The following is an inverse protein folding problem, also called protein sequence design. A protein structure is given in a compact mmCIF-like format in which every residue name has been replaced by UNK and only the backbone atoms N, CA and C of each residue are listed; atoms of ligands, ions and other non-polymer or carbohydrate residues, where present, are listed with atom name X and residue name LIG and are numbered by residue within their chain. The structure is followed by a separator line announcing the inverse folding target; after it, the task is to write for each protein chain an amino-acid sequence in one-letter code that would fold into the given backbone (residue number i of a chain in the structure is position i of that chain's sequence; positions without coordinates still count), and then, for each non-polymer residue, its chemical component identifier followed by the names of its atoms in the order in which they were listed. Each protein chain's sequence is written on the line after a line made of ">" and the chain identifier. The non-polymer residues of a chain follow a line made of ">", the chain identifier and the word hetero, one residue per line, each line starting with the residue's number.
data_IF_305870517204
#
_entry.id   IF_305870517204
#
_cell.length_a   1.000
_cell.length_b   1.000
_cell.length_c   1.000
_cell.angle_alpha   90.00
_cell.angle_beta   90.00
_cell.angle_gamma   90.00
#
_symmetry.space_group_name_H-M   'P 1'
#
loop_
_entity.id
_entity.type
_entity.pdbx_description
1 polymer ?
#
# COMPACT_ATOMS: atom_id res chain seq x y z
N UNK A 1 5.49 17.66 15.91
CA UNK A 1 4.00 16.66 16.15
C UNK A 1 4.22 15.00 16.43
N UNK A 2 3.24 14.70 17.52
CA UNK A 2 3.39 13.04 17.48
C UNK A 2 3.17 12.61 16.55
N UNK A 3 3.10 11.36 15.99
CA UNK A 3 2.91 10.57 14.57
C UNK A 3 1.35 10.19 15.41
N UNK A 4 0.42 9.90 14.97
CA UNK A 4 -0.38 9.57 14.46
C UNK A 4 -0.54 8.48 13.13
N UNK A 5 -0.47 6.96 13.20
CA UNK A 5 -0.40 5.82 12.31
C UNK A 5 -1.84 5.23 11.64
N UNK A 6 -2.20 5.19 10.85
CA UNK A 6 -3.09 4.43 9.81
C UNK A 6 -2.59 3.36 9.37
N UNK A 7 -2.67 2.22 9.98
CA UNK A 7 -2.66 0.91 9.00
C UNK A 7 -3.57 0.79 7.90
N UNK A 8 -3.70 0.42 6.54
CA UNK A 8 -4.62 -0.41 6.21
C UNK A 8 -3.98 -1.52 5.44
N UNK A 9 -4.77 -2.80 6.18
CA UNK A 9 -4.71 -4.05 5.87
C UNK A 9 -5.27 -4.77 4.77
N UNK A 10 -5.13 -4.74 3.60
CA UNK A 10 -5.81 -5.87 2.45
C UNK A 10 -5.63 -7.24 3.26
N UNK A 11 -6.90 -8.32 3.40
CA UNK A 11 -7.00 -8.87 3.71
C UNK A 11 -7.15 -10.20 2.80
N UNK A 12 -6.90 -9.75 1.15
CA UNK A 12 -7.29 -10.76 0.09
C UNK A 12 -5.41 -10.84 -0.47
N UNK A 13 -4.78 -10.20 -0.34
CA UNK A 13 -3.41 -9.67 -0.40
C UNK A 13 -2.25 -10.86 0.25
N UNK A 14 -1.51 -11.32 -0.45
CA UNK A 14 -0.04 -12.06 0.00
C UNK A 14 -0.25 -13.21 0.39
N UNK A 15 -2.16 -13.80 0.44
CA UNK A 15 -2.03 -15.48 0.41
C UNK A 15 -1.70 -15.64 1.64
N UNK A 16 -1.26 -17.03 2.07
CA UNK A 16 -1.82 -17.70 3.94
C UNK A 16 -0.73 -17.05 5.39
N UNK A 17 -0.22 -15.75 4.93
CA UNK A 17 0.35 -15.45 5.67
C UNK A 17 -0.74 -13.80 6.35
N UNK A 18 -1.62 -13.60 6.46
CA UNK A 18 -1.96 -12.26 6.63
C UNK A 18 -1.96 -12.11 8.25
N UNK A 19 -2.48 -13.33 8.95
CA UNK A 19 -2.72 -13.03 10.10
C UNK A 19 -1.01 -12.29 10.77
N UNK A 20 -0.22 -13.05 9.96
CA UNK A 20 0.85 -12.72 10.58
C UNK A 20 1.68 -11.38 10.03
N UNK A 21 0.95 -10.62 8.93
CA UNK A 21 1.14 -9.33 8.66
C UNK A 21 1.16 -8.34 10.20
N UNK A 22 -0.50 -8.31 10.09
CA UNK A 22 -1.22 -7.64 11.46
C UNK A 22 -0.65 -7.74 12.77
N UNK A 23 -0.08 -9.75 12.95
CA UNK A 23 0.49 -9.12 14.63
C UNK A 23 1.68 -9.07 14.82
N UNK A 24 2.84 -8.74 13.28
CA UNK A 24 3.73 -7.96 13.22
C UNK A 24 3.63 -6.49 13.34
N UNK A 25 2.47 -5.90 12.30
CA UNK A 25 2.04 -4.83 13.22
C UNK A 25 1.73 -4.12 14.23
N UNK A 26 0.94 -5.28 15.10
CA UNK A 26 0.19 -4.85 16.44
C UNK A 26 1.57 -4.54 17.30
N UNK A 27 2.31 -6.37 17.12
CA UNK A 27 3.77 -6.14 17.90
C UNK A 27 4.45 -4.82 17.63
N UNK A 28 4.58 -4.60 16.50
CA UNK A 28 5.61 -3.40 16.27
C UNK A 28 5.28 -1.81 16.75
N UNK A 29 3.81 -2.24 16.85
CA UNK A 29 3.01 -0.39 17.14
C UNK A 29 3.25 -0.28 18.54
N UNK A 30 2.90 -1.42 19.64
CA UNK A 30 2.54 -1.70 20.67
C UNK A 30 4.14 -1.36 21.71
N UNK A 31 5.18 -1.60 20.46
CA UNK A 31 6.63 -1.00 20.91
C UNK A 31 7.05 -0.11 20.68
N UNK A 32 6.04 0.56 19.53
CA UNK A 32 6.71 2.40 19.15
C UNK A 32 6.53 3.10 19.77
N UNK A 33 5.13 3.45 21.01
CA UNK A 33 4.88 4.02 22.01
C UNK A 33 4.28 4.96 21.03
N UNK A 34 4.05 4.68 19.57
CA UNK A 34 3.07 5.66 18.45
C UNK A 34 1.38 5.77 18.64
N UNK A 35 0.59 6.55 18.51
CA UNK A 35 -0.92 6.39 18.54
C UNK A 35 -0.86 6.14 16.71
N UNK A 36 -1.73 4.40 17.27
CA UNK A 36 -1.89 3.88 15.39
C UNK A 36 -3.66 3.45 15.81
N UNK A 37 -3.56 2.96 14.12
CA UNK A 37 -5.17 2.21 13.96
C UNK A 37 -4.59 1.37 12.53
N UNK A 38 -5.51 -0.22 12.71
CA UNK A 38 -5.02 -1.19 11.88
C UNK A 38 -6.94 -1.13 11.51
N UNK A 39 -7.07 -0.79 10.05
CA UNK A 39 -8.43 -0.75 9.20
C UNK A 39 -8.13 -1.87 8.12
N UNK A 40 -9.25 -2.65 7.72
CA UNK A 40 -9.38 -3.41 6.16
C UNK A 40 -9.33 -2.20 5.14
N UNK A 41 -8.64 -2.27 4.74
CA UNK A 41 -9.05 -2.20 3.08
C UNK A 41 -10.33 -2.17 2.53
N UNK A 42 -11.00 -1.29 1.65
CA UNK A 42 -12.07 -1.15 1.15
C UNK A 42 -12.35 -2.23 0.00
N UNK A 43 -12.48 -3.54 -0.17
CA UNK A 43 -12.13 -4.38 -1.51
C UNK A 43 -13.01 -3.55 -2.72
N UNK A 44 -13.86 -2.38 -2.50
CA UNK A 44 -14.12 -1.47 -3.96
C UNK A 44 -13.28 -0.67 -4.05
N UNK A 45 -12.17 -0.04 -3.49
CA UNK A 45 -11.34 0.96 -3.40
C UNK A 45 -11.49 2.45 -3.07
N UNK A 46 -12.68 2.55 -2.83
CA UNK A 46 -13.21 3.70 -2.73
C UNK A 46 -12.57 3.78 -0.82
N UNK A 47 -11.94 5.14 -0.98
CA UNK A 47 -11.98 6.13 0.20
C UNK A 47 -11.76 7.31 0.40
N UNK A 48 -13.25 7.28 -0.31
CA UNK A 48 -13.61 8.79 -0.25
C UNK A 48 -13.23 9.81 1.32
N UNK A 49 -14.02 8.97 1.73
CA UNK A 49 -14.12 9.01 3.77
C UNK A 49 -12.42 8.68 4.54
N UNK A 50 -11.42 8.73 3.53
CA UNK A 50 -10.43 8.82 4.38
C UNK A 50 -9.49 9.94 4.25
N UNK A 51 -10.23 10.80 3.57
CA UNK A 51 -9.51 12.52 3.89
C UNK A 51 -10.07 13.20 4.95
N UNK A 52 -11.62 12.47 4.96
CA UNK A 52 -12.35 13.65 6.22
C UNK A 52 -11.44 12.84 7.04
N UNK A 53 -11.28 11.58 7.40
CA UNK A 53 -10.42 10.74 8.64
C UNK A 53 -9.07 11.83 8.92
N UNK A 54 -8.52 12.15 7.88
CA UNK A 54 -7.41 12.36 8.10
C UNK A 54 -7.38 13.90 9.03
N UNK A 55 -8.07 14.17 8.36
CA UNK A 55 -8.24 16.14 8.75
C UNK A 55 -8.76 16.07 10.24
N UNK A 56 -10.07 15.25 10.40
CA UNK A 56 -10.68 15.03 11.83
C UNK A 56 -9.59 14.71 12.87
N UNK A 57 -9.22 13.44 12.44
CA UNK A 57 -8.53 12.83 13.66
C UNK A 57 -6.81 13.69 13.44
N UNK A 58 -6.42 14.36 12.58
CA UNK A 58 -4.96 14.79 12.35
C UNK A 58 -3.73 13.38 12.17
N UNK A 59 -4.34 12.79 11.42
CA UNK A 59 -3.43 11.59 11.02
C UNK A 59 -2.23 11.91 10.03
N UNK A 60 -1.48 12.11 10.34
CA UNK A 60 -0.11 12.17 9.88
C UNK A 60 0.78 11.01 8.52
N UNK A 61 0.38 10.09 9.01
CA UNK A 61 1.24 8.53 8.12
C UNK A 61 -0.11 7.37 7.88
N UNK A 62 -0.10 7.05 6.44
CA UNK A 62 -1.02 5.92 6.11
C UNK A 62 0.33 4.64 5.36
N UNK A 63 0.00 3.73 6.46
CA UNK A 63 0.72 2.77 5.95
C UNK A 63 0.14 1.10 5.40
N UNK A 64 0.32 1.29 3.53
CA UNK A 64 -0.58 0.41 3.19
C UNK A 64 -0.35 -1.41 3.20
N UNK A 65 -0.82 -2.12 3.56
CA UNK A 65 -0.36 -3.35 3.58
C UNK A 65 -1.16 -4.25 2.52
N UNK A 66 -0.41 -4.59 1.22
CA UNK A 66 -1.14 -4.67 0.43
C UNK A 66 -0.83 -5.01 -1.37
N UNK A 67 -1.03 -5.08 -1.92
CA UNK A 67 -0.27 -4.79 -3.82
C UNK A 67 -0.83 -4.21 -4.24
N UNK A 68 -0.37 -3.69 -5.66
CA UNK A 68 0.33 -2.57 -6.45
C UNK A 68 -1.48 -1.88 -6.68
N UNK A 69 -2.44 -2.88 -6.67
CA UNK A 69 -3.67 -2.65 -6.81
C UNK A 69 -4.45 -1.79 -5.78
N UNK A 70 -4.60 -1.63 -4.48
CA UNK A 70 -4.64 -1.37 -3.33
C UNK A 70 -3.76 -0.44 -3.13
N UNK A 71 -2.41 -0.41 -3.37
CA UNK A 71 -1.62 0.99 -3.26
C UNK A 71 -2.16 2.10 -4.10
N UNK A 72 -2.98 2.06 -5.47
CA UNK A 72 -2.96 3.05 -6.32
C UNK A 72 -4.33 3.26 -5.94
N UNK A 73 -4.94 2.51 -5.37
CA UNK A 73 -6.47 3.47 -5.13
C UNK A 73 -6.24 3.98 -4.09
N UNK A 74 -5.35 3.51 -2.68
CA UNK A 74 -5.14 4.33 -1.47
C UNK A 74 -4.64 5.39 -2.18
N UNK A 75 -3.25 5.50 -3.08
CA UNK A 75 -2.84 6.27 -2.99
C UNK A 75 -3.67 8.03 -3.53
N UNK A 76 -3.92 7.45 -4.65
CA UNK A 76 -5.14 8.35 -4.88
C UNK A 76 -5.89 9.51 -3.95
N UNK A 77 -6.61 8.51 -2.97
CA UNK A 77 -7.19 9.29 -2.10
C UNK A 77 -6.41 10.02 -0.86
N UNK A 78 -5.12 10.01 -1.45
CA UNK A 78 -4.19 10.61 -0.23
C UNK A 78 -3.50 11.63 -1.17
N UNK A 79 -3.89 11.76 -2.54
CA UNK A 79 -3.41 13.28 -3.16
C UNK A 79 -3.71 14.36 -2.70
N UNK A 80 -2.72 15.24 -2.35
CA UNK A 80 -3.15 16.84 -1.68
C UNK A 80 -3.17 16.73 0.02
N UNK A 81 -3.44 15.54 0.45
CA UNK A 81 -3.82 15.71 1.84
C UNK A 81 -2.26 16.18 2.49
N UNK A 82 -1.37 15.95 2.26
CA UNK A 82 0.04 16.19 2.97
C UNK A 82 0.59 14.96 3.94
N UNK A 83 -0.44 14.30 3.77
CA UNK A 83 0.33 12.81 4.58
C UNK A 83 1.21 12.13 3.97
N UNK A 84 2.30 11.32 4.73
CA UNK A 84 3.27 10.30 4.28
C UNK A 84 2.27 9.64 4.13
N UNK A 85 3.13 8.20 3.25
CA UNK A 85 2.47 6.86 3.13
C UNK A 85 3.66 5.92 3.20
N UNK A 86 3.45 4.79 3.67
CA UNK A 86 4.13 3.69 3.75
C UNK A 86 3.87 2.21 3.12
N UNK A 87 4.76 1.99 2.61
CA UNK A 87 4.30 0.08 1.89
C UNK A 87 4.63 -1.13 3.18
N UNK A 88 3.41 -1.75 3.24
CA UNK A 88 4.13 -3.44 3.45
C UNK A 88 3.70 -4.18 2.57
N UNK A 89 4.80 -4.57 1.34
CA UNK A 89 4.62 -5.40 0.62
C UNK A 89 4.13 -6.53 0.63
N UNK A 90 2.63 -6.88 0.16
CA UNK A 90 2.20 -8.30 -0.08
C UNK A 90 1.69 -8.59 -1.43
N UNK A 91 1.85 -7.83 -2.31
CA UNK A 91 1.36 -8.03 -3.98
C UNK A 91 2.27 -9.43 -4.24
N UNK A 92 2.61 -9.89 -5.39
CA UNK A 92 2.95 -10.87 -6.22
C UNK A 92 4.30 -9.59 -6.90
N UNK A 93 3.90 -9.06 -7.88
CA UNK A 93 4.11 -7.72 -8.53
C UNK A 93 5.05 -6.23 -7.43
N UNK A 94 4.55 -5.63 -6.90
CA UNK A 94 5.23 -4.82 -5.57
C UNK A 94 5.97 -3.71 -6.61
N UNK A 95 5.60 -3.49 -7.26
CA UNK A 95 6.48 -2.54 -8.11
C UNK A 95 6.85 -0.95 -7.89
N UNK A 96 5.67 -0.16 -7.24
CA UNK A 96 5.89 0.97 -6.30
C UNK A 96 7.37 0.51 -5.34
N UNK A 97 7.03 -0.60 -4.35
CA UNK A 97 7.90 -0.48 -3.31
C UNK A 97 8.99 -1.26 -3.73
N UNK A 98 9.19 -2.13 -4.82
CA UNK A 98 10.30 -2.80 -5.54
C UNK A 98 11.21 -1.85 -5.63
N UNK A 99 10.96 -0.74 -6.41
CA UNK A 99 11.57 0.41 -7.40
C UNK A 99 12.36 1.29 -6.31
N UNK A 100 11.41 1.85 -4.94
CA UNK A 100 11.80 2.48 -3.59
C UNK A 100 12.35 1.92 -3.19
N UNK A 101 13.24 0.60 -3.25
CA UNK A 101 13.75 0.17 -2.71
C UNK A 101 13.26 -0.69 -1.30
N UNK A 102 12.00 -0.81 -0.83
CA UNK A 102 11.00 -1.39 -0.01
C UNK A 102 11.60 -2.77 0.32
N UNK A 103 11.96 -3.09 1.70
CA UNK A 103 12.15 -4.88 2.02
C UNK A 103 10.80 -5.50 1.58
N UNK A 104 10.59 -6.43 0.95
CA UNK A 104 9.65 -7.67 1.33
C UNK A 104 9.58 -7.73 2.85
N UNK A 105 10.18 -7.95 3.93
CA UNK A 105 10.16 -8.03 4.58
C UNK A 105 9.45 -7.16 5.34
N UNK A 106 7.89 -7.89 6.04
CA UNK A 106 7.30 -6.85 6.76
C UNK A 106 7.83 -5.92 8.11
N UNK A 107 8.79 -6.79 8.99
CA UNK A 107 9.25 -6.12 10.00
C UNK A 107 10.24 -4.76 9.62
N UNK A 108 11.27 -5.41 8.81
CA UNK A 108 11.97 -4.64 7.33
C UNK A 108 10.96 -2.95 6.75
N UNK A 109 10.48 -3.47 6.38
CA UNK A 109 9.42 -2.30 5.59
C UNK A 109 9.04 -1.10 7.31
N UNK A 110 8.81 -2.16 8.17
CA UNK A 110 8.16 -1.12 9.32
C UNK A 110 9.07 -0.28 10.05
N UNK A 111 10.20 -0.72 10.21
CA UNK A 111 11.86 -0.19 10.96
C UNK A 111 12.10 0.78 9.78
N UNK A 112 11.96 1.07 8.34
CA UNK A 112 11.69 2.44 7.53
C UNK A 112 10.61 3.21 7.08
N UNK A 113 9.10 2.34 8.11
CA UNK A 113 8.82 3.10 8.11
C UNK A 113 8.40 4.43 9.56
N UNK A 114 9.02 3.54 10.51
CA UNK A 114 9.65 4.14 11.63
C UNK A 114 10.85 5.47 11.64
N UNK A 115 11.77 4.94 10.80
CA UNK A 115 13.24 5.84 11.44
C UNK A 115 13.82 6.22 9.42
N UNK A 116 13.02 6.00 8.60
CA UNK A 116 12.89 6.61 7.22
C UNK A 116 12.36 7.81 7.28
N UNK A 117 13.48 8.43 5.74
CA UNK A 117 12.93 9.98 6.27
C UNK A 117 11.87 9.83 4.89
N UNK A 118 11.16 10.33 4.87
CA UNK A 118 9.89 10.49 3.19
C UNK A 118 10.64 11.24 1.97
N UNK A 119 10.08 10.74 0.72
CA UNK A 119 10.49 11.59 -0.23
C UNK A 119 9.10 11.27 -1.08
N UNK A 120 9.71 12.75 -1.71
CA UNK A 120 8.38 12.93 -2.71
C UNK A 120 8.17 12.29 -3.72
N UNK A 121 7.36 11.74 -4.37
CA UNK A 121 7.19 10.84 -5.54
C UNK A 121 6.12 11.39 -6.32
N UNK A 122 6.42 11.15 -7.56
CA UNK A 122 5.64 11.60 -8.88
C UNK A 122 4.19 10.34 -8.98
N UNK A 123 3.54 10.82 -9.72
CA UNK A 123 2.53 9.84 -10.33
C UNK A 123 1.77 10.58 -11.58
N UNK A 124 0.64 10.14 -12.18
CA UNK A 124 0.81 10.19 -12.98
C UNK A 124 -1.15 10.31 -13.25
N UNK A 125 -1.21 11.16 -14.75
CA UNK A 125 -3.16 11.09 -14.41
C UNK A 125 -3.12 10.88 -15.97
N UNK A 126 -4.07 9.72 -16.27
CA UNK A 126 -4.16 9.54 -17.79
C UNK A 126 -5.92 9.01 -17.50
N UNK A 127 -6.39 10.31 -18.64
CA UNK A 127 -7.48 10.41 -19.30
C UNK A 127 -8.71 10.08 -18.07
N UNK A 128 -8.17 11.00 -17.20
CA UNK A 128 -8.61 11.03 -15.24
C UNK A 128 -8.45 10.08 -14.57
N UNK A 129 -7.88 9.20 -14.92
CA UNK A 129 -7.53 7.66 -14.12
C UNK A 129 -6.13 8.18 -13.83
N UNK A 130 -5.94 7.79 -12.25
CA UNK A 130 -4.69 8.17 -11.21
C UNK A 130 -4.13 6.94 -11.78
N UNK A 131 -2.55 6.57 -11.53
CA UNK A 131 -1.30 5.65 -11.40
C UNK A 131 -0.11 6.42 -10.57
N UNK A 132 0.22 5.50 -9.63
CA UNK A 132 1.43 5.84 -9.44
C UNK A 132 2.62 4.55 -9.75
N UNK A 133 2.59 3.88 -10.59
CA UNK A 133 3.24 2.86 -11.06
C UNK A 133 3.53 3.00 -12.44
N UNK A 134 2.79 1.54 -12.97
CA UNK A 134 2.99 1.01 -14.83
C UNK A 134 1.54 1.27 -15.13
N UNK A 135 1.15 2.32 -16.25
CA UNK A 135 0.29 2.07 -17.46
C UNK A 135 0.78 1.98 -18.54
N UNK A 136 -0.01 0.89 -19.54
CA UNK A 136 0.77 0.05 -20.38
C UNK A 136 -0.28 -0.11 -21.42
N UNK A 137 0.44 -0.47 -22.50
CA UNK A 137 -0.79 -0.76 -23.87
C UNK A 137 -0.13 -1.76 -24.89
N UNK A 138 -0.59 -2.70 -24.92
CA UNK A 138 -0.48 -3.85 -26.47
C UNK A 138 0.39 -5.01 -25.21
N UNK A 139 1.24 -5.86 -25.46
CA UNK A 139 1.68 -6.69 -25.00
C UNK A 139 2.03 -6.63 -23.60
N UNK A 140 2.82 -5.99 -23.03
CA UNK A 140 2.62 -5.68 -21.53
C UNK A 140 1.30 -6.06 -21.12
N UNK A 141 0.37 -5.38 -21.51
CA UNK A 141 -1.09 -5.25 -20.89
C UNK A 141 -2.00 -6.42 -21.41
N UNK A 142 -1.70 -7.07 -22.21
CA UNK A 142 -2.42 -8.11 -22.54
C UNK A 142 -1.62 -9.59 -21.44
N UNK A 143 -0.40 -9.23 -21.59
CA UNK A 143 0.03 -10.58 -20.22
C UNK A 143 -0.64 -10.00 -18.50
N UNK A 144 -0.55 -8.42 -18.46
CA UNK A 144 -1.09 -8.28 -17.40
C UNK A 144 -3.05 -9.08 -17.04
N UNK A 145 -3.88 -8.68 -18.64
CA UNK A 145 -4.51 -8.97 -18.40
C UNK A 145 -5.09 -10.60 -18.14
N UNK A 146 -3.96 -11.83 -18.73
CA UNK A 146 -4.66 -12.72 -18.62
C UNK A 146 -4.10 -12.98 -17.82
N UNK A 147 -2.88 -12.48 -16.92
CA UNK A 147 -2.34 -12.72 -15.39
C UNK A 147 -3.77 -12.52 -15.01
N UNK A 148 -4.17 -11.54 -14.87
CA UNK A 148 -6.06 -11.12 -14.19
C UNK A 148 -6.62 -12.36 -13.47
N UNK A 149 -7.00 -13.19 -15.12
CA UNK A 149 -8.11 -14.27 -15.56
C UNK A 149 -7.15 -15.82 -14.60
N UNK A 150 -6.12 -15.55 -14.31
CA UNK A 150 -5.55 -16.89 -13.68
C UNK A 150 -5.99 -17.32 -12.25
N UNK A 151 -6.27 -18.14 -12.04
CA UNK A 151 -6.44 -18.93 -10.42
C UNK A 151 -5.36 -18.51 -9.19
N UNK A 152 -4.48 -18.70 -9.74
CA UNK A 152 -3.02 -18.80 -9.11
C UNK A 152 -2.01 -17.72 -9.33
N UNK A 153 -1.73 -16.84 -8.41
CA UNK A 153 -1.08 -15.65 -8.37
C UNK A 153 0.64 -16.35 -8.27
N UNK A 154 1.58 -15.49 -8.68
CA UNK A 154 2.86 -15.80 -8.43
C UNK A 154 3.91 -15.38 -9.85
N UNK A 155 5.34 -15.60 -10.13
CA UNK A 155 6.09 -14.87 -10.87
C UNK A 155 5.30 -16.19 -12.46
N UNK A 156 5.43 -17.16 -11.87
CA UNK A 156 5.34 -18.58 -12.56
C UNK A 156 3.92 -18.31 -13.82
N UNK A 157 3.50 -17.43 -13.60
CA UNK A 157 1.72 -17.51 -13.96
C UNK A 157 1.89 -15.89 -15.34
N UNK A 158 3.05 -15.31 -15.41
CA UNK A 158 3.56 -14.61 -15.76
C UNK A 158 4.01 -15.40 -17.35
N UNK A 159 3.98 -16.25 -18.10
CA UNK A 159 4.69 -16.98 -19.37
C UNK A 159 3.90 -17.68 -19.20
#
# INVERSE_FOLDING_TARGET
>A
MRRKIVFLLNPIAGGKNKSRVRQVIETWANRSGLDFEIQVTNAEGDYGLLRRKIADERITDIVIAGGDGTINSVVDALRDTGVCFGIIPMGSGNGLALTAGIPKNPRKALDLVLHGKPTATDAFIINEKFSCMLSGIGFDAQVAHDFARQERRGLATYV
#
